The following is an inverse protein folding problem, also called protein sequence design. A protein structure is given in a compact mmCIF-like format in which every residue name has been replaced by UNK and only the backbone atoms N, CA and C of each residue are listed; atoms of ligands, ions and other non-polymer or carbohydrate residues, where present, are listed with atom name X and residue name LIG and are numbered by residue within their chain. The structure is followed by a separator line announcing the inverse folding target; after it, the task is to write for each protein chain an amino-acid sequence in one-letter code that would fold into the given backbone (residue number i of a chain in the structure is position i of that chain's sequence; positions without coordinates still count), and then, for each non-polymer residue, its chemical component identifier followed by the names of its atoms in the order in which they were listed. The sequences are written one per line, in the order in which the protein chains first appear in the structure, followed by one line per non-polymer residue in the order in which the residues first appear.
data_IF_954033023650
#
_entry.id   IF_954033023650
#
_cell.length_a   1.000
_cell.length_b   1.000
_cell.length_c   1.000
_cell.angle_alpha   90.00
_cell.angle_beta   90.00
_cell.angle_gamma   90.00
#
_symmetry.space_group_name_H-M   'P 1'
#
loop_
_entity.id
_entity.type
_entity.pdbx_description
1 polymer ?
#
# COMPACT_ATOMS: atom_id res chain seq x y z
N UNK A 1 -4.51 -35.32 -10.68
CA UNK A 1 -3.56 -34.58 -11.95
C UNK A 1 -3.49 -33.05 -11.11
N UNK A 2 -2.61 -32.83 -10.32
CA UNK A 2 -1.89 -31.86 -9.63
C UNK A 2 -1.91 -30.68 -10.63
N UNK A 3 -3.08 -29.66 -10.98
CA UNK A 3 -3.06 -28.42 -11.71
C UNK A 3 -1.83 -27.66 -11.12
N UNK A 4 -1.00 -27.55 -11.98
CA UNK A 4 -0.11 -26.16 -11.44
C UNK A 4 -0.26 -25.19 -11.94
N UNK A 5 -0.49 -23.74 -11.30
CA UNK A 5 -1.40 -22.40 -11.16
C UNK A 5 -0.38 -21.88 -12.77
N UNK A 6 -1.12 -21.25 -13.29
CA UNK A 6 -0.01 -20.47 -14.32
C UNK A 6 1.18 -19.45 -14.05
N UNK A 7 2.40 -19.18 -14.81
CA UNK A 7 3.14 -18.61 -13.98
C UNK A 7 3.02 -17.04 -14.53
N UNK A 8 3.08 -16.17 -13.40
CA UNK A 8 3.17 -14.84 -13.33
C UNK A 8 3.74 -14.12 -14.44
N UNK A 9 3.86 -13.75 -15.61
CA UNK A 9 4.64 -12.92 -16.07
C UNK A 9 4.58 -11.67 -15.86
N UNK A 10 5.73 -11.35 -15.56
CA UNK A 10 6.17 -9.41 -14.64
C UNK A 10 6.36 -8.80 -16.17
N UNK A 11 7.07 -9.14 -17.06
CA UNK A 11 7.63 -8.79 -17.98
C UNK A 11 6.77 -8.21 -18.62
N UNK A 12 5.96 -9.25 -19.17
CA UNK A 12 4.32 -9.06 -20.03
C UNK A 12 3.68 -7.70 -19.37
N UNK A 13 3.29 -7.36 -18.41
CA UNK A 13 2.57 -6.87 -17.60
C UNK A 13 3.60 -5.47 -17.31
N UNK A 14 4.55 -5.40 -17.45
CA UNK A 14 5.89 -3.94 -17.19
C UNK A 14 6.25 -3.54 -18.71
N UNK A 15 5.69 -4.27 -19.75
CA UNK A 15 6.05 -3.81 -21.26
C UNK A 15 4.84 -3.44 -22.00
N UNK A 16 3.84 -4.13 -21.12
CA UNK A 16 2.59 -3.48 -22.13
C UNK A 16 2.35 -2.10 -21.68
N UNK A 17 2.08 -0.95 -22.25
CA UNK A 17 1.78 0.24 -22.71
C UNK A 17 0.68 0.68 -22.16
N UNK A 18 -0.30 -0.14 -22.24
CA UNK A 18 -1.68 -0.06 -21.23
C UNK A 18 -1.86 -0.19 -20.11
N UNK A 19 -0.90 -1.21 -19.51
CA UNK A 19 -0.60 -0.73 -18.15
C UNK A 19 0.21 0.52 -17.74
N UNK A 20 -0.97 1.13 -17.06
CA UNK A 20 -0.54 2.86 -16.27
C UNK A 20 -0.39 2.73 -14.88
N UNK A 21 -1.20 1.67 -14.15
CA UNK A 21 -1.13 1.20 -12.89
C UNK A 21 -0.82 0.31 -12.38
N UNK A 22 -0.02 0.12 -11.32
CA UNK A 22 0.56 -1.80 -10.55
C UNK A 22 0.53 -1.15 -9.00
N UNK A 23 -0.37 -1.97 -8.64
CA UNK A 23 -0.58 -1.41 -6.94
C UNK A 23 -0.54 -2.90 -6.52
N UNK A 24 0.38 -2.71 -5.24
CA UNK A 24 1.39 -4.08 -4.80
C UNK A 24 0.56 -4.00 -3.30
N UNK A 25 -0.41 -5.04 -3.12
CA UNK A 25 -1.29 -5.69 -1.94
C UNK A 25 -0.78 -6.92 -1.05
N UNK A 26 -1.26 -6.70 0.32
CA UNK A 26 -0.76 -7.64 0.80
C UNK A 26 -0.57 -7.41 2.52
N UNK A 27 -0.52 -8.28 3.02
CA UNK A 27 0.19 -8.25 4.43
C UNK A 27 1.08 -7.78 5.21
N UNK A 28 1.16 -7.44 6.42
CA UNK A 28 2.49 -6.34 6.99
C UNK A 28 3.56 -7.35 6.74
N UNK A 29 4.73 -6.86 6.41
CA UNK A 29 5.96 -7.74 6.71
C UNK A 29 6.09 -8.64 5.33
N UNK A 30 5.46 -8.72 4.40
CA UNK A 30 5.95 -9.61 3.17
C UNK A 30 6.72 -9.26 2.41
N UNK A 31 6.85 -7.99 2.22
CA UNK A 31 7.78 -7.26 0.91
C UNK A 31 7.27 -6.58 -0.26
N UNK A 32 5.92 -6.02 0.14
CA UNK A 32 5.51 -5.05 -0.74
C UNK A 32 6.35 -3.86 -1.14
N UNK A 33 6.66 -3.53 -0.29
CA UNK A 33 8.00 -2.17 -0.64
C UNK A 33 9.10 -2.26 -1.30
N UNK A 34 9.49 -3.34 -1.28
CA UNK A 34 10.75 -4.11 -1.74
C UNK A 34 10.55 -4.82 -3.51
N UNK A 35 8.91 -4.93 -3.45
CA UNK A 35 8.86 -5.75 -4.70
C UNK A 35 7.95 -4.47 -5.52
N UNK A 36 7.56 -3.36 -4.69
CA UNK A 36 7.32 -2.41 -5.83
C UNK A 36 8.26 -1.29 -6.31
N UNK A 37 9.69 -1.12 -5.69
CA UNK A 37 10.69 -0.28 -5.98
C UNK A 37 11.54 -1.67 -6.85
N UNK A 38 11.13 -2.76 -7.07
CA UNK A 38 11.91 -3.94 -7.71
C UNK A 38 11.20 -3.38 -9.33
N UNK A 39 9.89 -3.41 -9.26
CA UNK A 39 8.78 -3.67 -10.57
C UNK A 39 9.21 -2.21 -10.89
N UNK A 40 9.35 -0.93 -10.39
CA UNK A 40 9.59 0.19 -10.44
C UNK A 40 11.02 0.07 -11.35
N UNK A 41 11.91 -0.04 -10.71
CA UNK A 41 13.03 -0.36 -11.11
C UNK A 41 13.21 -0.77 -12.46
N UNK A 42 12.61 -2.50 -12.46
CA UNK A 42 12.75 -2.82 -13.73
C UNK A 42 12.21 -2.11 -14.92
N UNK A 43 10.97 -1.69 -14.58
CA UNK A 43 10.09 -0.91 -15.63
C UNK A 43 10.81 0.04 -16.13
N UNK A 44 11.46 0.90 -15.29
CA UNK A 44 12.46 2.30 -15.94
C UNK A 44 13.76 1.43 -16.75
N UNK A 45 13.95 0.37 -16.14
CA UNK A 45 15.68 -0.43 -17.27
C UNK A 45 15.33 -0.68 -18.20
N UNK A 46 13.46 -1.00 -18.34
CA UNK A 46 13.24 -1.00 -19.99
C UNK A 46 12.35 -0.29 -20.50
N UNK A 47 13.03 1.28 -20.36
CA UNK A 47 12.52 2.20 -21.05
C UNK A 47 11.18 2.69 -20.17
N UNK A 48 10.35 2.67 -19.29
CA UNK A 48 9.41 3.32 -18.77
C UNK A 48 10.07 4.92 -18.40
N UNK A 49 8.99 5.67 -18.22
CA UNK A 49 9.24 6.68 -17.20
C UNK A 49 8.14 6.51 -15.74
N UNK A 50 8.67 5.72 -14.87
CA UNK A 50 7.82 5.63 -13.47
C UNK A 50 8.08 6.07 -12.47
N UNK A 51 6.71 6.39 -11.91
CA UNK A 51 6.89 6.78 -10.29
C UNK A 51 6.28 5.67 -9.79
N UNK A 52 7.35 5.26 -8.35
CA UNK A 52 7.51 4.23 -7.26
C UNK A 52 6.16 5.10 -5.35
N UNK A 53 5.00 5.13 -5.60
CA UNK A 53 4.58 6.32 -5.33
C UNK A 53 4.36 4.94 -3.53
N UNK A 54 4.99 4.72 -2.74
CA UNK A 54 4.81 4.52 -1.38
C UNK A 54 4.10 5.17 -0.09
N UNK A 55 2.83 4.45 0.46
CA UNK A 55 1.97 4.68 1.65
C UNK A 55 2.76 4.69 3.21
N UNK A 56 3.36 3.63 2.89
CA UNK A 56 3.96 3.22 4.21
C UNK A 56 5.27 4.29 4.64
N UNK A 57 4.78 5.12 5.86
CA UNK A 57 5.68 5.60 6.94
C UNK A 57 6.89 5.26 7.18
N UNK A 58 7.35 3.51 7.24
CA UNK A 58 8.74 3.02 7.76
C UNK A 58 9.87 3.67 6.99
N UNK A 59 9.85 4.66 5.92
CA UNK A 59 11.14 4.92 5.00
C UNK A 59 11.78 3.25 4.25
N UNK A 60 11.05 2.57 4.39
CA UNK A 60 11.49 1.14 4.16
C UNK A 60 11.92 1.76 2.26
N UNK A 61 10.96 2.11 1.28
CA UNK A 61 11.07 2.64 0.43
C UNK A 61 12.35 3.49 -0.12
N UNK A 62 13.04 4.67 1.00
CA UNK A 62 13.76 5.42 0.71
C UNK A 62 15.10 4.91 1.07
N UNK A 63 15.27 3.81 1.93
CA UNK A 63 16.36 3.14 2.08
C UNK A 63 16.53 1.97 0.76
N UNK A 64 15.87 1.17 0.49
CA UNK A 64 15.61 0.51 -0.48
C UNK A 64 16.76 0.89 -2.11
N UNK A 65 16.05 2.55 -2.02
CA UNK A 65 16.20 3.24 -3.14
C UNK A 65 17.73 3.96 -2.95
N UNK A 66 18.42 3.68 -1.98
CA UNK A 66 19.49 4.86 -1.39
C UNK A 66 19.43 6.27 -1.34
N UNK A 67 17.77 6.84 -0.95
CA UNK A 67 17.64 7.66 -0.67
C UNK A 67 17.90 8.26 0.50
N UNK A 68 18.33 10.01 0.79
CA UNK A 68 18.29 10.01 2.34
C UNK A 68 16.57 10.35 3.17
N UNK A 69 16.48 11.31 1.98
CA UNK A 69 14.84 11.53 1.58
C UNK A 69 13.52 10.93 1.15
N UNK A 70 12.14 10.95 1.08
CA UNK A 70 11.26 10.83 0.49
C UNK A 70 10.32 11.74 1.08
N UNK A 71 9.75 12.79 0.62
CA UNK A 71 8.61 13.47 0.40
C UNK A 71 7.62 13.62 -0.93
N UNK A 72 6.41 14.52 -0.33
CA UNK A 72 5.60 14.39 -0.96
C UNK A 72 5.13 14.63 -2.52
N UNK A 73 6.68 14.96 -2.91
CA UNK A 73 7.11 14.92 -4.57
C UNK A 73 7.90 13.83 -5.17
N UNK A 74 7.50 13.92 -6.36
CA UNK A 74 8.43 12.78 -6.82
C UNK A 74 9.92 12.83 -7.12
N UNK A 75 10.92 12.18 -6.84
CA UNK A 75 12.22 12.20 -6.59
C UNK A 75 12.75 11.41 -7.44
N UNK A 76 13.26 11.84 -8.92
CA UNK A 76 14.48 11.05 -9.61
C UNK A 76 15.60 10.18 -8.79
N UNK A 77 15.31 8.67 -9.29
CA UNK A 77 16.20 8.13 -8.29
C UNK A 77 17.50 7.57 -9.37
N UNK A 78 18.66 7.79 -8.95
CA UNK A 78 19.98 7.91 -9.98
C UNK A 78 20.45 6.87 -10.08
N UNK A 79 21.13 6.03 -11.17
CA UNK A 79 21.58 4.81 -11.58
C UNK A 79 20.61 3.92 -11.44
N UNK A 80 18.92 3.98 -11.91
CA UNK A 80 17.86 3.69 -12.07
C UNK A 80 17.53 3.26 -13.38
N UNK A 81 18.34 4.02 -14.29
CA UNK A 81 18.23 4.22 -16.16
C UNK A 81 18.98 3.08 -16.35
N UNK A 82 18.54 2.06 -17.09
CA UNK A 82 19.39 0.89 -18.04
C UNK A 82 20.28 0.94 -18.44
N UNK A 83 21.01 2.14 -18.63
CA UNK A 83 22.31 3.25 -19.47
C UNK A 83 21.16 4.41 -20.16
N UNK A 84 22.19 4.86 -20.84
CA UNK A 84 21.82 5.99 -21.52
C UNK A 84 21.03 5.51 -22.58
N UNK A 85 21.06 4.23 -23.30
CA UNK A 85 20.07 3.32 -24.50
C UNK A 85 19.06 3.01 -24.55
N UNK A 86 18.18 3.02 -23.34
CA UNK A 86 16.78 2.68 -22.84
C UNK A 86 15.85 4.23 -22.56
N UNK A 87 16.33 5.27 -22.17
CA UNK A 87 15.79 6.24 -21.85
C UNK A 87 14.59 6.47 -20.75
N UNK A 88 14.69 5.06 -20.22
CA UNK A 88 13.83 5.45 -18.63
C UNK A 88 14.37 5.51 -17.91
N UNK A 89 13.07 5.86 -16.92
CA UNK A 89 13.27 7.25 -15.83
C UNK A 89 12.47 6.53 -14.38
N UNK A 90 13.29 6.02 -13.18
CA UNK A 90 12.68 5.89 -11.95
C UNK A 90 12.45 6.98 -10.98
N UNK A 91 10.89 7.66 -10.05
CA UNK A 91 11.06 8.29 -9.59
C UNK A 91 10.64 7.44 -8.77
N UNK A 92 10.65 8.27 -7.23
CA UNK A 92 10.05 7.32 -6.01
C UNK A 92 9.34 8.99 -4.88
N UNK A 93 8.76 8.56 -4.49
CA UNK A 93 8.13 9.28 -3.68
C UNK A 93 7.23 8.86 -2.11
N UNK A 94 7.27 9.21 -1.08
CA UNK A 94 6.31 8.98 0.14
C UNK A 94 5.47 10.08 0.30
N UNK A 95 4.40 9.16 -0.05
CA UNK A 95 2.99 10.02 1.20
C UNK A 95 2.91 10.80 2.00
N UNK A 96 3.04 12.00 2.15
CA UNK A 96 2.93 13.25 3.32
C UNK A 96 1.23 13.59 3.04
N UNK A 97 0.37 13.27 4.28
CA UNK A 97 -0.72 13.17 4.26
C UNK A 97 -1.43 14.67 4.75
N UNK A 98 -0.46 15.30 5.57
CA UNK A 98 -0.77 16.63 5.72
C UNK A 98 -0.28 17.11 4.70
N UNK A 99 0.74 17.28 4.35
CA UNK A 99 1.27 17.88 2.95
C UNK A 99 0.07 17.69 1.41
N UNK A 100 -0.44 16.54 1.44
CA UNK A 100 -1.46 16.37 0.29
C UNK A 100 -2.76 17.04 1.00
N UNK A 101 -3.04 17.28 1.80
CA UNK A 101 -3.98 17.61 2.66
C UNK A 101 -4.04 19.40 2.28
N UNK A 102 -3.25 19.90 2.44
CA UNK A 102 -2.57 21.14 2.07
C UNK A 102 -2.60 21.64 0.96
N UNK A 103 -1.92 20.96 0.03
CA UNK A 103 -2.26 21.14 -1.53
C UNK A 103 -3.54 21.29 -2.18
N UNK A 104 -4.33 20.07 -1.25
CA UNK A 104 -6.20 19.90 -2.12
C UNK A 104 -6.81 21.28 -1.04
N UNK A 105 -6.33 21.93 -0.73
CA UNK A 105 -6.89 23.01 0.05
C UNK A 105 -6.25 24.34 -1.29
N UNK A 106 -4.68 24.34 -0.92
CA UNK A 106 -4.13 24.85 -1.95
C UNK A 106 -4.92 25.27 -3.80
N UNK A 107 -5.37 23.89 -3.83
CA UNK A 107 -5.86 23.70 -5.26
C UNK A 107 -6.80 24.09 -5.72
N UNK A 108 -8.66 23.78 -4.62
CA UNK A 108 -9.18 24.19 -4.77
C UNK A 108 -10.08 25.50 -3.91
N UNK A 109 -9.44 25.71 -2.80
CA UNK A 109 -9.93 26.98 -2.38
C UNK A 109 -9.20 28.23 -3.08
N UNK A 110 -9.54 29.53 -2.49
CA UNK A 110 -8.89 30.79 -2.94
C UNK A 110 -8.18 31.28 -2.16
N UNK A 111 -7.08 31.97 -2.84
CA UNK A 111 -5.91 31.97 -2.00
C UNK A 111 -5.83 32.57 -0.35
N UNK A 112 -6.73 33.75 -0.18
CA UNK A 112 -7.41 34.23 1.31
C UNK A 112 -7.79 32.58 2.12
N UNK A 113 -8.69 32.39 1.36
CA UNK A 113 -9.82 31.06 2.32
C UNK A 113 -8.43 29.82 2.40
N UNK A 114 -7.92 29.55 1.57
CA UNK A 114 -6.64 28.72 1.88
C UNK A 114 -6.14 28.80 2.71
N UNK A 115 -5.09 30.09 2.89
CA UNK A 115 -4.73 30.99 4.27
C UNK A 115 -5.23 30.61 5.41
N UNK A 116 -6.49 31.17 5.26
CA UNK A 116 -7.51 30.99 6.64
C UNK A 116 -7.21 29.75 7.23
N UNK A 117 -7.55 28.59 6.47
CA UNK A 117 -7.14 26.95 6.63
C UNK A 117 -6.02 27.09 7.08
N UNK A 118 -5.36 27.31 6.61
CA UNK A 118 -3.89 26.23 6.74
C UNK A 118 -3.29 26.68 8.02
N UNK A 119 -3.59 28.02 8.33
CA UNK A 119 -2.99 29.14 10.01
C UNK A 119 -4.35 28.67 10.69
N UNK A 120 -5.30 27.99 10.50
CA UNK A 120 -5.94 27.63 12.12
C UNK A 120 -5.64 26.52 13.09
N UNK A 121 -5.98 27.23 13.99
CA UNK A 121 -4.90 26.22 15.24
C UNK A 121 -6.20 24.77 15.54
N UNK A 122 -6.56 24.41 14.79
CA UNK A 122 -7.63 23.66 14.76
C UNK A 122 -7.23 23.04 14.16
N UNK A 123 -7.25 23.13 12.58
CA UNK A 123 -6.66 22.26 11.56
C UNK A 123 -5.39 21.64 11.46
N UNK A 124 -4.60 22.77 12.21
CA UNK A 124 -2.86 22.01 12.53
C UNK A 124 -2.90 21.24 14.04
N UNK A 125 -4.06 21.42 14.23
CA UNK A 125 -4.23 19.85 15.20
C UNK A 125 -4.51 19.03 14.58
N UNK A 126 -5.40 18.64 14.00
CA UNK A 126 -6.14 18.08 13.66
C UNK A 126 -5.52 16.69 12.72
N UNK A 127 -4.86 18.20 11.28
CA UNK A 127 -3.75 17.73 10.18
C UNK A 127 -3.01 16.50 10.85
N UNK A 128 -2.56 17.24 11.92
CA UNK A 128 -1.35 15.69 12.34
C UNK A 128 -1.75 14.28 12.81
N UNK A 129 -2.93 14.17 13.13
CA UNK A 129 -3.92 13.08 13.74
C UNK A 129 -5.04 12.65 13.03
N UNK A 130 -4.67 12.66 11.35
CA UNK A 130 -5.49 12.08 10.21
C UNK A 130 -5.14 10.73 10.21
N UNK A 131 -4.99 9.90 11.18
CA UNK A 131 -4.67 8.43 11.72
C UNK A 131 -6.35 7.84 10.89
N UNK A 132 -6.07 7.03 9.31
CA UNK A 132 -6.99 6.77 9.28
C UNK A 132 -8.17 7.29 7.19
N UNK A 133 -7.23 8.35 7.29
CA UNK A 133 -7.23 9.17 5.71
C UNK A 133 -5.92 8.42 4.88
N UNK A 134 -5.03 7.95 5.62
CA UNK A 134 -3.84 7.61 4.83
C UNK A 134 -4.63 7.07 3.09
N UNK A 135 -5.32 5.99 3.75
CA UNK A 135 -6.12 5.35 2.43
C UNK A 135 -6.69 6.54 1.51
N UNK A 136 -7.05 7.62 1.52
CA UNK A 136 -8.02 8.31 0.81
C UNK A 136 -7.11 9.30 0.19
N UNK A 137 -5.75 9.94 1.13
CA UNK A 137 -4.79 10.78 0.49
C UNK A 137 -3.94 9.78 -0.20
N UNK A 138 -3.84 8.55 -0.34
CA UNK A 138 -3.08 7.71 -0.99
C UNK A 138 -3.84 7.96 -2.92
N UNK A 139 -5.23 7.55 -2.54
CA UNK A 139 -6.03 7.60 -3.70
C UNK A 139 -6.12 9.35 -4.77
N UNK A 140 -6.03 9.82 -3.57
CA UNK A 140 -6.02 11.59 -4.13
C UNK A 140 -4.36 12.02 -4.72
N UNK A 141 -3.81 11.16 -4.04
CA UNK A 141 -2.34 11.50 -4.96
C UNK A 141 -2.24 10.46 -6.11
N UNK A 142 -2.64 9.51 -5.62
CA UNK A 142 -2.48 8.45 -7.34
C UNK A 142 -3.69 9.25 -8.52
N UNK A 143 -4.95 9.62 -8.13
CA UNK A 143 -5.57 10.48 -9.23
C UNK A 143 -4.60 11.66 -9.75
N UNK A 144 -4.04 12.57 -9.05
CA UNK A 144 -3.08 13.67 -9.33
C UNK A 144 -2.01 13.30 -10.21
N UNK A 145 -0.95 12.00 -9.85
CA UNK A 145 -0.01 11.68 -10.77
C UNK A 145 -0.61 10.95 -12.00
N UNK A 146 -1.78 10.11 -11.82
CA UNK A 146 -2.11 9.83 -13.10
C UNK A 146 -2.89 10.99 -14.35
N UNK A 147 -3.48 11.99 -13.56
CA UNK A 147 -3.87 13.52 -14.15
C UNK A 147 -2.78 14.20 -15.02
N UNK A 148 -1.48 14.65 -14.29
CA UNK A 148 -0.22 15.07 -14.63
C UNK A 148 0.15 14.70 -16.20
N UNK A 149 0.33 13.16 -16.24
CA UNK A 149 0.51 11.96 -17.14
C UNK A 149 1.88 12.58 -17.34
N UNK A 150 2.81 12.95 -16.86
CA UNK A 150 4.62 12.81 -16.64
C UNK A 150 5.05 11.73 -16.39
N UNK A 151 4.24 10.49 -15.81
CA UNK A 151 4.93 9.29 -16.00
C UNK A 151 3.91 8.37 -16.32
N UNK A 152 4.52 7.16 -17.65
CA UNK A 152 3.68 6.60 -17.89
C UNK A 152 3.16 5.25 -17.10
N UNK A 153 4.08 4.86 -16.10
CA UNK A 153 3.88 4.05 -15.31
C UNK A 153 3.76 4.34 -13.47
N UNK A 154 2.53 4.32 -12.61
CA UNK A 154 2.72 4.27 -11.65
C UNK A 154 2.80 3.02 -10.48
N UNK A 155 3.68 3.10 -9.77
CA UNK A 155 3.53 1.62 -9.06
C UNK A 155 3.26 1.91 -7.11
N UNK A 156 2.05 1.43 -6.74
CA UNK A 156 1.61 1.57 -5.48
C UNK A 156 2.10 0.81 -4.60
N UNK A 157 2.80 1.49 -3.98
CA UNK A 157 2.88 0.53 -2.54
C UNK A 157 2.62 0.48 -0.89
N UNK A 158 1.91 -0.39 -0.82
CA UNK A 158 0.41 -0.26 0.31
C UNK A 158 0.77 -0.36 1.57
N UNK A 159 -0.08 0.03 2.36
CA UNK A 159 0.58 0.04 4.27
C UNK A 159 0.90 -1.52 4.29
N UNK A 160 1.25 -1.59 5.58
CA UNK A 160 1.72 -2.75 5.72
C UNK A 160 0.02 -2.69 6.86
N UNK A 161 -1.24 -3.29 6.54
CA UNK A 161 -2.71 -4.01 6.95
C UNK A 161 -3.48 -5.24 6.41
N UNK A 162 -4.03 -5.76 7.15
CA UNK A 162 -5.57 -6.89 6.24
C UNK A 162 -6.68 -5.49 5.68
N UNK A 163 -6.34 -4.21 6.06
CA UNK A 163 -7.39 -3.05 5.76
C UNK A 163 -6.31 -2.82 4.82
N UNK A 164 -5.39 -3.75 3.99
CA UNK A 164 -4.81 -2.58 2.73
C UNK A 164 -5.83 -2.46 1.50
N UNK A 165 -7.08 -3.46 1.71
CA UNK A 165 -8.35 -3.07 0.35
C UNK A 165 -9.07 -2.13 1.53
N UNK A 166 -9.29 -1.53 2.78
CA UNK A 166 -10.01 -0.42 3.20
C UNK A 166 -9.20 0.73 2.16
N UNK A 167 -7.41 0.89 1.77
CA UNK A 167 -7.59 1.96 0.30
C UNK A 167 -9.20 1.95 -0.71
N UNK A 168 -9.53 0.68 -0.82
CA UNK A 168 -10.56 0.77 -1.78
C UNK A 168 -11.91 1.46 -1.05
N UNK A 169 -12.13 0.82 0.00
CA UNK A 169 -13.08 1.21 0.36
C UNK A 169 -13.33 3.29 0.62
N UNK A 170 -12.28 3.82 0.55
CA UNK A 170 -12.04 5.19 0.24
C UNK A 170 -13.70 5.84 -0.24
N UNK A 171 -14.08 5.54 -1.02
CA UNK A 171 -15.11 6.81 -0.97
C UNK A 171 -16.74 6.95 0.01
N UNK A 172 -16.70 5.39 0.80
CA UNK A 172 -17.61 5.36 2.12
C UNK A 172 -17.08 5.88 3.27
N UNK A 173 -16.16 5.59 3.53
CA UNK A 173 -15.67 6.02 4.83
C UNK A 173 -15.18 7.75 5.14
N UNK A 174 -14.98 8.45 3.51
CA UNK A 174 -14.93 9.69 3.85
C UNK A 174 -16.55 10.16 3.90
N UNK A 175 -17.62 9.53 3.12
CA UNK A 175 -18.63 10.35 3.12
C UNK A 175 -19.02 10.26 5.39
N UNK A 176 -18.65 8.66 5.24
CA UNK A 176 -18.64 8.68 6.99
C UNK A 176 -18.16 10.13 7.56
N UNK A 177 -17.75 10.48 7.53
CA UNK A 177 -16.58 11.48 8.07
C UNK A 177 -17.03 12.49 8.00
N UNK A 178 -17.76 13.26 6.83
CA UNK A 178 -18.10 14.15 6.65
C UNK A 178 -19.48 14.14 7.31
N UNK A 179 -20.15 13.25 6.99
CA UNK A 179 -21.65 13.26 7.52
C UNK A 179 -22.28 13.00 8.93
N UNK A 180 -20.30 12.91 9.41
CA UNK A 180 -20.49 12.50 11.41
C UNK A 180 -21.38 13.62 11.53
N UNK A 181 -22.64 13.20 12.62
CA UNK A 181 -23.74 14.11 13.38
C UNK A 181 -22.99 15.53 13.87
N UNK A 182 -21.71 15.44 14.24
CA UNK A 182 -20.85 16.63 14.63
C UNK A 182 -20.58 17.51 13.64
N UNK A 183 -20.43 17.51 12.54
CA UNK A 183 -20.25 18.66 11.27
C UNK A 183 -21.43 19.13 10.95
N UNK A 184 -22.39 18.12 11.09
CA UNK A 184 -23.97 18.97 10.54
C UNK A 184 -24.34 19.77 11.63
N UNK A 185 -23.88 18.70 13.38
CA UNK A 185 -24.56 19.78 13.96
C UNK A 185 -23.63 21.17 14.01
N UNK A 186 -22.76 21.53 13.64
CA UNK A 186 -21.72 22.33 13.91
C UNK A 186 -22.27 23.65 12.71
N UNK A 187 -22.36 22.71 11.20
CA UNK A 187 -22.67 23.52 10.03
C UNK A 187 -24.57 24.36 10.05
N UNK A 188 -24.69 23.39 11.20
CA UNK A 188 -26.47 23.86 10.50
C UNK A 188 -26.34 25.71 11.43
N UNK A 189 -27.02 25.81 10.27
CA UNK A 189 -27.09 27.63 9.74
C UNK A 189 -28.07 27.79 11.46
N UNK A 190 -27.45 28.96 12.02
CA UNK A 190 -27.57 29.45 12.74
C UNK A 190 -28.98 30.81 12.67
N UNK A 191 -29.47 30.39 10.78
CA UNK A 191 -30.67 31.19 10.58
C UNK A 191 -31.93 30.44 10.24
N UNK A 192 -31.79 29.18 10.97
CA UNK A 192 -33.46 28.55 11.02
C UNK A 192 -33.92 28.40 12.54
N UNK A 193 -34.41 30.11 12.42
CA UNK A 193 -34.58 31.17 14.03
C UNK A 193 -36.25 31.40 13.52
N UNK A 194 -36.85 30.33 12.56
CA UNK A 194 -37.85 30.67 12.78
C UNK A 194 -38.10 30.10 14.57
N UNK A 195 -39.18 30.72 15.00
CA UNK A 195 -39.60 31.04 16.93
C UNK A 195 -40.39 29.86 17.37
N UNK A 196 -40.31 28.30 16.44
CA UNK A 196 -40.93 27.24 16.59
C UNK A 196 -40.13 25.75 16.61
N UNK A 197 -39.16 26.23 15.99
CA UNK A 197 -37.77 24.96 16.22
C UNK A 197 -37.34 24.86 17.38
N UNK A 198 -37.39 25.94 18.65
CA UNK A 198 -36.55 26.27 19.64
C UNK A 198 -37.20 25.50 21.23
N UNK A 199 -38.40 25.00 20.73
CA UNK A 199 -39.70 24.71 22.06
C UNK A 199 -39.40 23.17 22.14
N UNK A 200 -38.74 22.20 21.28
CA UNK A 200 -38.72 20.82 21.65
C UNK A 200 -37.01 20.47 21.97
N UNK A 201 -36.50 21.34 22.21
CA UNK A 201 -34.80 20.95 22.59
C UNK A 201 -34.61 21.80 24.08
N UNK A 202 -35.50 22.05 24.78
CA UNK A 202 -35.16 23.37 25.87
C UNK A 202 -34.97 22.46 26.75
N UNK A 203 -35.00 21.36 27.53
CA UNK A 203 -34.92 20.66 28.52
C UNK A 203 -33.71 19.83 29.28
N UNK A 204 -32.49 20.06 28.04
CA UNK A 204 -31.64 19.04 28.35
C UNK A 204 -29.89 19.49 27.64
N UNK A 205 -30.52 20.48 26.51
CA UNK A 205 -29.12 20.74 25.45
C UNK A 205 -28.61 22.38 26.20
N UNK A 206 -29.26 23.52 26.40
CA UNK A 206 -28.47 24.38 27.26
C UNK A 206 -27.57 24.04 28.19
N UNK A 207 -27.40 22.94 29.58
CA UNK A 207 -26.54 22.66 29.96
C UNK A 207 -25.56 22.10 29.43
N UNK A 208 -25.51 21.21 28.17
CA UNK A 208 -24.36 20.68 27.61
C UNK A 208 -23.27 21.59 26.63
N UNK A 209 -24.12 22.68 26.17
CA UNK A 209 -23.67 23.47 25.23
C UNK A 209 -23.08 24.33 26.29
N UNK A 210 -23.64 25.02 27.12
CA UNK A 210 -22.65 25.25 28.61
C UNK A 210 -21.34 25.38 29.16
N UNK A 211 -21.93 23.43 29.16
CA UNK A 211 -20.45 22.77 29.82
C UNK A 211 -19.42 22.50 28.85
N UNK A 212 -19.60 22.14 27.05
CA UNK A 212 -18.67 22.18 26.35
C UNK A 212 -18.38 23.37 25.84
N UNK A 213 -18.94 24.81 26.01
CA UNK A 213 -18.14 26.11 26.20
C UNK A 213 -17.22 26.33 27.14
N UNK A 214 -17.40 26.03 28.70
CA UNK A 214 -16.75 26.74 29.85
C UNK A 214 -15.81 25.32 29.60
N UNK A 215 -15.27 24.40 29.31
CA UNK A 215 -14.37 23.61 29.22
C UNK A 215 -13.56 23.67 28.10
N UNK A 216 -14.04 23.92 26.42
CA UNK A 216 -13.40 23.49 25.85
C UNK A 216 -12.98 25.20 24.99
N UNK A 217 -13.32 26.18 25.84
CA UNK A 217 -12.95 27.62 25.35
C UNK A 217 -14.07 28.26 24.37
N UNK A 218 -14.31 29.55 24.54
CA UNK A 218 -15.04 30.10 22.88
C UNK A 218 -14.31 30.48 21.83
N UNK A 219 -12.69 30.50 21.69
CA UNK A 219 -11.99 30.53 20.67
C UNK A 219 -11.75 29.10 20.06
N UNK A 220 -11.85 27.80 20.50
CA UNK A 220 -11.67 26.70 20.26
C UNK A 220 -12.95 26.52 19.19
N UNK A 221 -13.78 27.00 19.52
CA UNK A 221 -15.58 26.72 19.22
C UNK A 221 -15.25 27.72 17.40
N UNK A 222 -14.82 28.76 17.73
CA UNK A 222 -14.87 29.55 16.54
C UNK A 222 -13.83 28.94 15.65
N UNK A 223 -13.14 28.27 15.96
CA UNK A 223 -12.05 27.94 15.22
C UNK A 223 -12.56 27.12 14.59
N UNK A 224 -13.39 25.91 14.93
CA UNK A 224 -14.18 24.66 14.57
C UNK A 224 -15.11 25.19 13.55
N UNK A 225 -15.91 26.07 13.63
CA UNK A 225 -16.71 26.70 12.68
C UNK A 225 -16.29 27.44 12.10
N UNK A 226 -15.14 28.18 11.68
CA UNK A 226 -14.27 28.65 10.20
C UNK A 226 -13.84 27.50 9.80
N UNK A 227 -13.02 26.66 10.34
CA UNK A 227 -12.64 25.56 9.95
C UNK A 227 -13.49 24.74 8.83
N UNK A 228 -14.84 24.63 9.34
CA UNK A 228 -15.71 23.57 8.77
C UNK A 228 -16.79 23.95 7.62
N UNK A 229 -16.91 25.45 7.94
CA UNK A 229 -17.40 27.13 6.72
C UNK A 229 -16.32 26.37 5.32
N UNK A 230 -15.25 26.75 5.89
CA UNK A 230 -14.07 26.68 4.45
C UNK A 230 -14.23 25.27 4.09
N UNK A 231 -13.70 24.37 5.27
CA UNK A 231 -14.09 23.14 4.35
C UNK A 231 -14.76 22.35 3.64
N UNK A 232 -16.17 23.00 3.72
CA UNK A 232 -17.33 22.63 2.57
C UNK A 232 -16.76 23.06 1.06
N UNK A 233 -16.72 23.77 1.12
CA UNK A 233 -16.23 24.33 -0.21
C UNK A 233 -15.15 23.25 -0.71
N UNK A 234 -13.97 22.98 -0.04
CA UNK A 234 -12.98 21.85 -0.20
C UNK A 234 -13.22 20.56 -0.54
N UNK A 235 -14.10 20.31 0.15
CA UNK A 235 -14.50 18.96 -0.11
C UNK A 235 -16.06 18.58 -0.92
N UNK A 236 -16.71 19.70 -1.08
CA UNK A 236 -17.62 19.47 -2.10
C UNK A 236 -17.53 18.66 -4.14
N UNK A 237 -15.97 18.68 -3.80
CA UNK A 237 -15.47 18.07 -5.18
C UNK A 237 -14.84 16.48 -4.96
N UNK A 238 -14.61 16.20 -3.73
CA UNK A 238 -13.54 15.60 -3.19
C UNK A 238 -14.48 14.03 -3.08
N UNK A 239 -15.38 13.71 -2.60
CA UNK A 239 -16.31 12.50 -3.21
C UNK A 239 -16.42 11.99 -4.80
N UNK A 240 -16.23 13.35 -5.37
CA UNK A 240 -16.69 12.25 -7.20
C UNK A 240 -14.83 12.70 -7.60
N UNK A 241 -13.76 12.94 -6.80
CA UNK A 241 -12.55 12.76 -7.57
C UNK A 241 -12.16 11.20 -6.46
N UNK A 242 -12.51 11.14 -5.54
CA UNK A 242 -12.32 9.53 -4.90
C UNK A 242 -12.81 8.20 -5.32
N UNK A 243 -13.67 8.81 -6.04
CA UNK A 243 -14.85 7.67 -7.09
C UNK A 243 -14.43 7.87 -8.43
N UNK A 244 -13.98 8.77 -9.21
CA UNK A 244 -13.00 8.75 -10.25
C UNK A 244 -11.66 7.84 -10.30
N UNK A 245 -11.13 8.20 -8.89
CA UNK A 245 -9.87 7.16 -8.81
C UNK A 245 -9.85 6.04 -8.64
N UNK A 246 -11.15 5.74 -8.17
CA UNK A 246 -11.55 4.29 -7.80
C UNK A 246 -12.54 3.39 -9.33
N UNK A 247 -12.81 3.76 -9.98
CA UNK A 247 -12.53 3.91 -11.77
C UNK A 247 -11.70 3.51 -12.45
N UNK A 248 -10.40 4.09 -11.82
CA UNK A 248 -9.25 4.30 -12.53
C UNK A 248 -8.55 2.60 -12.23
N UNK A 249 -8.89 2.23 -10.62
CA UNK A 249 -8.04 1.26 -10.28
C UNK A 249 -8.96 -0.36 -11.25
N UNK A 250 -10.16 0.09 -10.98
CA UNK A 250 -11.12 -1.20 -11.82
C UNK A 250 -10.73 -1.67 -13.43
N UNK A 251 -10.20 -0.12 -14.12
CA UNK A 251 -10.01 0.09 -15.47
C UNK A 251 -8.85 -0.87 -15.60
N UNK A 252 -8.89 -1.61 -17.52
CA UNK A 252 -8.14 -2.41 -17.75
C UNK A 252 -6.15 -2.00 -17.30
N UNK A 253 -6.14 -0.89 -17.53
CA UNK A 253 -4.72 -0.38 -17.70
C UNK A 253 -4.35 -0.55 -16.10
N UNK A 254 -4.97 -1.12 -14.92
CA UNK A 254 -4.67 -1.17 -13.73
C UNK A 254 -4.34 -2.75 -13.36
N UNK A 255 -3.28 -2.92 -12.74
CA UNK A 255 -2.70 -4.17 -12.08
C UNK A 255 -2.57 -4.54 -10.60
N UNK A 256 -3.56 -5.51 -9.93
CA UNK A 256 -3.41 -5.73 -9.02
C UNK A 256 -2.25 -6.74 -8.71
N UNK A 257 -0.89 -6.90 -7.41
CA UNK A 257 -0.47 -7.89 -7.44
C UNK A 257 -0.54 -7.97 -5.81
N UNK A 258 -1.04 -9.43 -5.47
CA UNK A 258 -0.89 -9.54 -4.15
C UNK A 258 0.42 -10.71 -3.68
N UNK A 259 1.12 -10.01 -3.13
CA UNK A 259 2.25 -10.25 -2.15
C UNK A 259 2.23 -10.88 -0.83
N UNK A 260 2.99 -12.08 -0.46
CA UNK A 260 2.60 -13.08 0.41
C UNK A 260 4.10 -13.44 0.73
N UNK A 261 4.39 -14.09 1.95
CA UNK A 261 5.62 -15.47 2.30
C UNK A 261 4.63 -16.17 2.34
N UNK A 262 5.74 -17.47 2.04
CA UNK A 262 5.00 -18.75 1.91
C UNK A 262 4.78 -19.44 3.59
N UNK A 263 4.11 -18.48 4.33
CA UNK A 263 3.30 -18.78 5.71
C UNK A 263 2.08 -19.08 5.75
N UNK A 264 1.31 -19.60 6.58
CA UNK A 264 -0.07 -19.97 6.68
C UNK A 264 -1.21 -18.55 6.87
N UNK A 265 -0.35 -17.85 7.75
CA UNK A 265 -1.39 -16.19 7.78
C UNK A 265 -1.08 -15.51 6.86
N UNK A 266 -0.09 -15.44 6.03
CA UNK A 266 0.27 -14.16 5.18
C UNK A 266 -0.56 -15.22 3.66
N UNK A 267 -0.52 -16.43 3.42
CA UNK A 267 -1.01 -16.68 2.54
C UNK A 267 -2.98 -16.95 2.19
N UNK A 268 -3.32 -16.74 3.79
CA UNK A 268 -4.96 -16.77 3.70
C UNK A 268 -5.22 -15.68 4.20
N UNK A 269 -4.04 -14.51 4.15
CA UNK A 269 -4.97 -13.05 3.64
C UNK A 269 -4.40 -13.15 2.47
N UNK A 270 -3.38 -13.86 2.03
CA UNK A 270 -3.66 -13.46 -0.07
C UNK A 270 -4.66 -13.89 -0.32
N UNK A 271 -5.46 -15.26 -0.06
CA UNK A 271 -7.00 -15.83 -0.16
C UNK A 271 -7.58 -14.61 -0.20
N UNK A 272 -7.81 -14.00 1.16
CA UNK A 272 -9.05 -12.91 1.38
C UNK A 272 -8.49 -11.63 0.21
N UNK A 273 -7.43 -11.45 0.05
CA UNK A 273 -7.21 -10.34 -0.96
C UNK A 273 -7.70 -10.13 -2.42
N UNK A 274 -7.16 -12.03 -2.84
CA UNK A 274 -7.96 -12.30 -4.40
C UNK A 274 -9.59 -12.50 -4.22
N UNK A 275 -10.39 -12.64 -3.19
CA UNK A 275 -11.70 -12.60 -3.17
C UNK A 275 -12.02 -11.57 -3.26
N UNK A 276 -11.81 -10.66 -2.56
CA UNK A 276 -12.31 -9.08 -2.53
C UNK A 276 -12.05 -8.25 -3.54
N UNK A 277 -10.88 -8.48 -4.22
CA UNK A 277 -10.38 -7.89 -5.91
C UNK A 277 -11.39 -8.03 -6.72
N UNK A 278 -11.52 -9.54 -6.50
CA UNK A 278 -12.46 -10.11 -7.43
C UNK A 278 -14.12 -9.55 -7.21
N UNK A 279 -14.29 -9.57 -5.75
CA UNK A 279 -15.96 -8.65 -5.59
C UNK A 279 -16.06 -7.55 -6.01
N UNK A 280 -14.97 -6.33 -6.01
CA UNK A 280 -14.50 -5.05 -6.73
C UNK A 280 -14.32 -4.96 -7.80
N UNK A 281 -14.42 -5.94 -8.56
CA UNK A 281 -13.97 -5.91 -9.86
C UNK A 281 -12.99 -5.55 -10.47
N UNK A 282 -11.62 -5.45 -9.34
CA UNK A 282 -10.34 -4.90 -9.78
C UNK A 282 -9.34 -6.22 -10.25
N UNK A 283 -8.81 -5.16 -11.58
CA UNK A 283 -8.23 -6.45 -12.10
C UNK A 283 -6.59 -6.89 -11.55
N UNK A 284 -6.44 -8.30 -11.22
CA UNK A 284 -5.87 -9.06 -10.54
C UNK A 284 -5.08 -9.46 -11.71
N UNK A 285 -3.34 -9.18 -11.62
CA UNK A 285 -2.70 -9.65 -12.23
C UNK A 285 -1.95 -10.99 -11.64
N UNK A 286 -1.77 -10.77 -10.50
CA UNK A 286 -1.32 -12.35 -10.07
C UNK A 286 -0.72 -12.25 -8.42
N UNK A 287 -0.12 -13.67 -7.59
CA UNK A 287 0.01 -13.70 -6.87
C UNK A 287 1.95 -13.60 -6.62
N UNK A 288 2.68 -12.78 -6.29
CA UNK A 288 3.92 -13.17 -5.65
C UNK A 288 4.37 -13.57 -4.06
N UNK A 289 4.73 -15.10 -4.55
CA UNK A 289 5.25 -15.71 -2.96
C UNK A 289 6.66 -15.23 -2.94
N UNK A 290 6.57 -14.43 -2.38
CA UNK A 290 8.54 -13.71 -1.81
C UNK A 290 8.96 -15.08 -0.45
N UNK A 291 9.84 -14.79 -0.50
CA UNK A 291 10.65 -15.59 0.51
C UNK A 291 10.74 -16.98 0.56
N UNK A 292 10.65 -17.40 -0.76
CA UNK A 292 10.23 -19.36 -0.83
C UNK A 292 12.07 -19.82 -0.43
N UNK A 293 11.97 -20.96 -0.08
CA UNK A 293 13.01 -21.49 0.77
C UNK A 293 13.26 -22.71 -0.71
N UNK A 294 14.37 -22.96 -1.19
CA UNK A 294 14.69 -23.91 -1.86
C UNK A 294 16.22 -24.70 -1.39
N UNK A 295 16.20 -26.25 -1.55
CA UNK A 295 17.69 -26.67 -1.17
C UNK A 295 18.50 -26.54 -2.74
N UNK A 296 19.88 -26.77 -2.57
CA UNK A 296 20.83 -26.63 -3.65
C UNK A 296 20.86 -28.37 -4.00
N UNK A 297 20.39 -29.17 -3.41
CA UNK A 297 20.54 -30.65 -3.03
C UNK A 297 18.84 -31.38 -3.08
N UNK A 298 18.19 -30.88 -3.77
CA UNK A 298 16.81 -31.94 -3.83
C UNK A 298 16.47 -32.78 -4.33
N UNK A 299 17.79 -33.67 -4.89
CA UNK A 299 17.90 -35.20 -4.83
C UNK A 299 18.06 -35.54 -3.12
N UNK A 300 18.43 -35.11 -1.95
CA UNK A 300 18.45 -35.62 -0.96
C UNK A 300 17.12 -35.03 -0.16
N UNK A 301 16.68 -35.91 0.32
CA UNK A 301 15.18 -35.87 1.17
C UNK A 301 15.47 -35.30 2.36
N UNK A 302 14.53 -34.55 3.31
CA UNK A 302 15.13 -34.14 4.84
C UNK A 302 15.01 -35.66 5.77
N UNK A 303 14.51 -36.67 5.13
CA UNK A 303 14.62 -38.02 6.18
C UNK A 303 16.22 -38.69 6.06
N UNK A 304 16.22 -38.45 4.62
CA UNK A 304 17.81 -39.06 4.07
C UNK A 304 19.07 -38.51 5.30
N UNK A 305 18.46 -37.25 5.37
CA UNK A 305 19.54 -36.11 5.51
C UNK A 305 19.81 -36.04 7.05
N UNK A 306 18.50 -36.36 8.06
CA UNK A 306 18.28 -36.72 9.20
C UNK A 306 18.66 -37.81 9.67
N UNK A 307 18.64 -38.86 8.93
CA UNK A 307 19.24 -40.29 8.96
C UNK A 307 20.61 -40.23 9.19
N UNK A 308 21.23 -40.13 7.71
CA UNK A 308 22.58 -39.47 7.55
C UNK A 308 23.19 -39.05 8.89
N UNK A 309 22.65 -37.77 9.29
CA UNK A 309 22.95 -36.63 10.35
C UNK A 309 23.24 -37.82 11.76
N UNK A 310 22.33 -38.71 11.74
CA UNK A 310 22.28 -39.35 13.16
C UNK A 310 23.07 -40.14 13.16
N UNK A 311 23.23 -41.03 11.91
CA UNK A 311 24.39 -42.20 11.76
C UNK A 311 25.96 -41.25 12.16
N UNK A 312 26.32 -40.32 11.29
CA UNK A 312 27.34 -39.56 11.49
C UNK A 312 27.57 -39.23 13.35
N UNK A 313 26.41 -38.45 13.73
CA UNK A 313 26.80 -38.10 15.15
C UNK A 313 26.70 -39.81 16.51
N UNK A 314 26.05 -40.48 15.96
CA UNK A 314 26.60 -42.05 16.70
C UNK A 314 27.68 -42.34 16.63
N UNK A 315 28.39 -42.15 15.64
CA UNK A 315 30.05 -42.20 15.43
C UNK A 315 30.78 -41.15 15.66
N UNK A 316 30.25 -40.31 16.18
CA UNK A 316 31.35 -39.25 16.64
C UNK A 316 32.27 -39.12 15.20
N UNK A 317 32.16 -38.65 14.08
CA UNK A 317 32.63 -38.75 12.89
C UNK A 317 32.13 -37.06 12.33
N UNK A 318 33.30 -36.68 11.89
CA UNK A 318 32.35 -35.87 10.52
C UNK A 318 31.26 -34.63 11.49
N UNK A 319 31.94 -34.18 12.62
CA UNK A 319 30.79 -33.28 13.44
C UNK A 319 30.10 -32.12 12.05
N UNK A 320 31.00 -31.82 11.12
CA UNK A 320 30.61 -30.31 10.32
C UNK A 320 29.95 -30.66 9.30
N UNK A 321 29.80 -32.33 8.85
CA UNK A 321 29.14 -33.02 7.89
C UNK A 321 27.76 -33.27 8.65
N UNK A 322 27.34 -33.67 9.69
CA UNK A 322 26.35 -33.88 10.51
C UNK A 322 25.45 -32.69 10.66
N UNK A 323 26.46 -31.31 11.26
CA UNK A 323 25.70 -30.08 11.03
C UNK A 323 25.05 -29.66 9.92
N UNK A 324 25.80 -29.78 8.79
CA UNK A 324 25.25 -29.05 7.33
C UNK A 324 23.75 -30.02 6.81
N UNK A 325 23.78 -31.51 7.34
CA UNK A 325 22.87 -32.23 7.05
C UNK A 325 21.24 -32.39 7.74
N UNK A 326 21.80 -32.01 9.16
CA UNK A 326 20.63 -31.44 9.41
C UNK A 326 19.74 -29.45 9.60
N UNK A 327 20.73 -28.96 8.80
CA UNK A 327 20.54 -27.81 8.12
C UNK A 327 19.81 -27.98 7.17
N UNK A 328 20.34 -28.94 6.17
CA UNK A 328 19.71 -29.22 4.95
C UNK A 328 18.14 -29.73 4.85
N UNK A 329 17.92 -30.61 6.16
CA UNK A 329 17.22 -31.35 6.08
C UNK A 329 15.77 -30.40 6.80
N UNK A 330 16.04 -29.50 7.95
CA UNK A 330 15.34 -28.26 8.73
C UNK A 330 15.25 -27.51 7.54
N UNK A 331 15.90 -27.12 6.29
CA UNK A 331 15.01 -26.50 4.66
C UNK A 331 14.08 -27.16 3.81
N UNK A 332 14.51 -28.42 3.66
CA UNK A 332 13.61 -29.05 2.64
C UNK A 332 12.47 -29.78 3.82
N UNK A 333 12.36 -29.82 5.22
CA UNK A 333 11.01 -29.76 5.35
C UNK A 333 9.98 -27.99 5.60
N UNK A 334 10.94 -27.04 5.52
CA UNK A 334 10.54 -25.88 5.59
C UNK A 334 10.06 -25.35 4.19
N UNK A 335 10.53 -26.03 3.13
CA UNK A 335 10.46 -26.53 1.74
C UNK A 335 9.10 -26.99 1.69
N UNK A 336 9.14 -27.90 1.92
CA UNK A 336 7.91 -28.55 2.08
C UNK A 336 7.00 -27.87 2.52
N UNK A 337 6.58 -27.65 3.70
CA UNK A 337 5.64 -26.89 4.53
C UNK A 337 4.94 -25.59 3.10
N UNK A 338 5.71 -25.00 2.60
CA UNK A 338 6.24 -23.83 1.68
C UNK A 338 5.20 -24.32 1.03
N UNK A 339 5.52 -25.54 0.04
CA UNK A 339 4.77 -25.80 -1.05
C UNK A 339 3.64 -26.47 -0.72
N UNK A 340 2.70 -26.74 0.44
CA UNK A 340 1.86 -26.99 0.88
C UNK A 340 0.83 -26.14 1.17
N UNK A 341 1.24 -24.78 1.56
CA UNK A 341 0.90 -23.36 1.52
C UNK A 341 0.29 -23.02 0.41
N UNK A 342 1.12 -23.10 -0.87
CA UNK A 342 1.24 -22.53 -1.67
C UNK A 342 0.10 -23.60 -2.60
N UNK A 343 0.11 -25.13 -2.80
CA UNK A 343 -0.91 -25.89 -3.18
C UNK A 343 -2.11 -25.28 -2.55
N UNK A 344 -2.30 -25.50 -1.53
CA UNK A 344 -4.04 -24.79 -1.28
C UNK A 344 -3.89 -24.26 -1.78
N UNK A 345 -3.78 -22.65 -1.60
CA UNK A 345 -3.85 -21.35 -2.27
C UNK A 345 -4.10 -21.67 -3.50
N UNK A 346 -3.29 -22.59 -4.52
CA UNK A 346 -3.82 -22.93 -6.10
C UNK A 346 -4.62 -24.09 -6.41
N UNK A 347 -5.35 -24.66 -5.27
CA UNK A 347 -6.39 -25.24 -5.40
C UNK A 347 -7.63 -24.45 -5.22
N UNK A 348 -7.54 -23.48 -4.43
CA UNK A 348 -8.69 -22.52 -4.23
C UNK A 348 -9.02 -21.22 -5.80
N UNK A 349 -7.35 -21.01 -6.00
CA UNK A 349 -7.42 -20.38 -6.55
C UNK A 349 -6.64 -20.21 -7.85
N UNK A 350 -7.42 -21.60 -9.26
CA UNK A 350 -6.53 -22.09 -9.54
C UNK A 350 -6.21 -21.34 -10.96
N UNK A 351 -6.98 -20.35 -11.24
CA UNK A 351 -6.83 -19.40 -12.72
C UNK A 351 -5.55 -17.98 -11.86
N UNK A 352 -5.31 -18.02 -10.94
CA UNK A 352 -4.29 -16.60 -10.53
C UNK A 352 -3.15 -17.17 -10.81
N UNK A 353 -2.31 -16.88 -11.37
CA UNK A 353 -0.73 -16.78 -12.15
C UNK A 353 -0.08 -16.46 -10.85
N UNK A 354 1.31 -17.68 -10.66
CA UNK A 354 2.05 -17.02 -9.34
C UNK A 354 3.66 -16.89 -10.18
N UNK A 355 4.24 -16.38 -9.53
CA UNK A 355 5.66 -15.65 -9.48
C UNK A 355 6.19 -15.84 -7.77
N UNK A 356 7.36 -16.36 -7.95
CA UNK A 356 8.10 -17.06 -6.40
C UNK A 356 9.59 -16.29 -6.40
N UNK A 357 9.69 -15.47 -5.16
CA UNK A 357 11.16 -15.00 -5.44
C UNK A 357 11.74 -15.59 -3.97
N UNK A 358 12.73 -15.78 -4.21
CA UNK A 358 13.43 -17.16 -3.24
C UNK A 358 14.06 -15.97 -2.35
N UNK A 359 14.21 -16.24 -0.67
CA UNK A 359 14.57 -15.64 0.45
C UNK A 359 15.94 -15.26 -0.11
N UNK A 360 16.22 -14.61 0.38
CA UNK A 360 17.81 -13.52 -0.16
C UNK A 360 18.36 -13.73 1.27
N UNK A 361 19.75 -13.76 1.30
CA UNK A 361 20.92 -14.10 2.05
C UNK A 361 20.99 -13.10 2.92
N UNK A 362 20.73 -11.56 2.35
CA UNK A 362 20.99 -10.28 2.47
C UNK A 362 19.82 -9.67 2.62
N UNK A 363 19.34 -8.10 3.37
CA UNK A 363 18.46 -7.25 3.26
C UNK A 363 18.81 -6.63 2.23
N UNK A 364 17.64 -6.48 1.05
CA UNK A 364 17.67 -5.43 0.05
C UNK A 364 17.61 -4.06 0.13
N UNK A 365 18.48 -3.05 0.22
CA UNK A 365 18.53 -2.12 0.65
C UNK A 365 19.24 -0.87 -0.56
N UNK A 366 19.80 -1.99 -1.44
CA UNK A 366 20.28 -0.98 -2.65
C UNK A 366 19.52 -1.15 -4.11
N UNK A 367 19.95 -0.49 -5.06
CA UNK A 367 19.73 -0.80 -6.45
C UNK A 367 20.04 -2.29 -7.08
N UNK A 368 21.08 -2.67 -6.37
CA UNK A 368 22.09 -4.00 -7.05
C UNK A 368 20.60 -5.06 -6.93
N UNK A 369 20.61 -5.09 -5.53
CA UNK A 369 19.80 -5.73 -4.66
C UNK A 369 18.04 -5.94 -5.76
N UNK A 370 17.73 -4.57 -5.07
CA UNK A 370 16.49 -4.30 -6.34
C UNK A 370 16.34 -4.58 -7.56
N UNK A 371 17.82 -5.22 -8.83
CA UNK A 371 17.42 -5.25 -9.52
C UNK A 371 17.60 -6.43 -9.80
N UNK A 372 18.05 -7.45 -8.99
CA UNK A 372 18.16 -9.02 -8.17
C UNK A 372 16.97 -9.12 -7.99
N UNK A 373 15.99 -9.35 -7.30
CA UNK A 373 14.55 -9.26 -6.82
C UNK A 373 13.80 -8.98 -8.20
N UNK A 374 13.98 -8.06 -8.98
CA UNK A 374 13.25 -7.49 -10.51
C UNK A 374 13.40 -9.06 -11.00
N UNK A 375 14.59 -9.36 -11.87
CA UNK A 375 14.99 -10.34 -12.31
C UNK A 375 14.37 -11.63 -11.75
N UNK A 376 14.54 -11.68 -10.48
CA UNK A 376 13.77 -13.14 -9.57
C UNK A 376 11.94 -13.37 -10.19
N UNK A 377 11.91 -11.88 -9.73
CA UNK A 377 10.05 -11.80 -9.95
C UNK A 377 9.72 -11.67 -11.09
N UNK A 378 10.13 -11.73 -12.64
CA UNK A 378 9.83 -12.08 -14.04
C UNK A 378 11.21 -13.31 -14.81
N UNK A 379 11.43 -14.08 -13.41
CA UNK A 379 12.05 -15.78 -14.08
C UNK A 379 11.33 -16.68 -13.89
#
# INVERSE_FOLDING_TARGET
MTRTAPALDIDAILDDPDTRIIVCCGSGGVGKTTTAAALGLRAAERGRSVVVLTVDPARRLAQAMGLTELDNTPRRVNGADGGEQTGGELHAMMLDMKRTFDEIIEAHADPERAQQILTNPFYQSLSSSFSGTQEYMAMEKLGQLRRSNEWDLIVVDTPPSRSALDFLDAPERLGRFLDGRLIRILTAPAKVGGRSAFKLLNAGFGVVAGILTKVIGAQVLRDIQLFVTALDAVFGGFRQRAEQTYRLLQAPGTAFLVVAAPERDAMREASYFVERLAEERMPLAGLVVNRVHRSLAPSLSAARSSAAAEDLEARGEHELTAAVLRLHAGRMQLAAREQRQREHFTSAHPTVPIAQVPAMPEDVHDLAGLRQIGQLLAS
#
